data_IF_430886770751
#
_entry.id   IF_430886770751
#
_cell.length_a   1.000
_cell.length_b   1.000
_cell.length_c   1.000
_cell.angle_alpha   90.00
_cell.angle_beta   90.00
_cell.angle_gamma   90.00
#
_symmetry.space_group_name_H-M   'P 1'
#
loop_
_entity.id
_entity.type
_entity.pdbx_description
1 polymer ?
#
# COMPACT_ATOMS: atom_id res chain seq x y z
N UNK A 1 6.34 19.14 16.54
CA UNK A 1 4.71 18.85 17.00
C UNK A 1 4.75 17.51 17.79
N UNK A 2 4.52 17.55 18.94
CA UNK A 2 4.15 16.06 19.78
C UNK A 2 2.94 16.33 19.70
N UNK A 3 2.47 15.54 18.94
CA UNK A 3 0.57 14.77 18.95
C UNK A 3 0.80 13.71 20.07
N UNK A 4 0.41 13.58 21.22
CA UNK A 4 0.07 12.53 22.53
C UNK A 4 -0.54 11.08 22.27
N UNK A 5 -1.61 11.91 21.22
CA UNK A 5 -1.93 10.37 20.88
C UNK A 5 -1.22 9.46 20.07
N UNK A 6 -0.25 9.91 18.87
CA UNK A 6 0.60 9.44 18.09
C UNK A 6 1.70 8.42 18.59
N UNK A 7 1.95 9.47 20.03
CA UNK A 7 3.18 8.83 20.39
C UNK A 7 2.38 7.56 20.89
N UNK A 8 1.48 7.66 21.81
CA UNK A 8 1.08 6.27 22.72
C UNK A 8 0.63 5.27 20.92
N UNK A 9 0.60 5.66 20.22
CA UNK A 9 0.12 4.84 18.82
C UNK A 9 0.95 3.93 18.46
N UNK A 10 2.32 4.58 18.48
CA UNK A 10 3.71 4.24 17.62
C UNK A 10 4.05 3.05 18.82
N UNK A 11 3.61 2.55 19.97
CA UNK A 11 4.33 2.47 21.17
C UNK A 11 5.71 2.41 21.51
N UNK A 12 6.13 1.97 22.39
CA UNK A 12 7.51 2.07 23.03
C UNK A 12 8.91 1.63 22.19
N UNK A 13 8.79 1.45 20.79
CA UNK A 13 9.82 0.32 20.23
C UNK A 13 10.78 1.55 19.71
N UNK A 14 12.03 0.99 19.88
CA UNK A 14 13.05 2.04 19.36
C UNK A 14 13.17 2.33 17.54
N UNK A 15 13.40 3.69 16.97
CA UNK A 15 13.57 2.90 15.55
C UNK A 15 14.61 2.07 15.52
N UNK A 16 15.47 1.60 15.97
CA UNK A 16 16.26 0.47 16.02
C UNK A 16 15.90 -0.80 15.73
N UNK A 17 15.03 -0.91 16.59
CA UNK A 17 14.02 -2.10 16.93
C UNK A 17 13.39 -2.00 15.81
N UNK A 18 12.74 -1.12 15.29
CA UNK A 18 11.60 -0.90 13.96
C UNK A 18 12.04 -1.24 13.09
N UNK A 19 13.32 -0.92 12.47
CA UNK A 19 14.11 -1.14 11.41
C UNK A 19 14.48 -2.53 11.35
N UNK A 20 14.96 -2.85 12.74
CA UNK A 20 15.84 -4.85 12.73
C UNK A 20 14.88 -5.74 12.88
N UNK A 21 13.52 -5.04 13.32
CA UNK A 21 12.25 -6.11 13.12
C UNK A 21 11.50 -5.81 12.01
N UNK A 22 11.14 -5.40 11.23
CA UNK A 22 10.39 -4.95 9.92
C UNK A 22 10.64 -6.24 9.19
N UNK A 23 9.67 -7.02 8.84
CA UNK A 23 9.54 -8.03 8.09
C UNK A 23 8.61 -8.16 7.11
N UNK A 24 8.76 -8.99 5.97
CA UNK A 24 7.62 -8.77 4.76
C UNK A 24 6.94 -10.37 5.25
N UNK A 25 5.54 -9.86 5.90
CA UNK A 25 5.14 -11.18 6.50
C UNK A 25 4.00 -11.45 5.22
N UNK A 26 3.65 -12.50 5.25
CA UNK A 26 2.77 -12.88 4.22
C UNK A 26 2.07 -13.81 4.35
N UNK A 27 1.76 -14.33 5.48
CA UNK A 27 0.74 -15.69 6.17
C UNK A 27 0.10 -14.51 7.12
N UNK A 28 -1.19 -14.56 6.70
CA UNK A 28 -2.41 -13.96 7.47
C UNK A 28 -3.10 -14.84 8.46
N UNK A 29 -3.27 -14.33 9.95
CA UNK A 29 -4.23 -14.80 10.79
C UNK A 29 -5.66 -14.48 10.09
N UNK A 30 -6.29 -15.71 10.77
CA UNK A 30 -8.00 -15.20 10.52
C UNK A 30 -9.17 -13.94 11.71
N UNK A 31 -7.94 -13.44 12.28
CA UNK A 31 -8.31 -12.57 13.02
C UNK A 31 -8.77 -10.88 12.53
N UNK A 32 -9.45 -10.80 13.01
CA UNK A 32 -10.26 -9.10 12.32
C UNK A 32 -9.19 -8.69 12.85
N UNK A 33 -8.81 -7.20 12.47
CA UNK A 33 -8.38 -6.10 12.62
C UNK A 33 -8.57 -5.40 13.10
N UNK A 34 -8.32 -4.83 14.28
CA UNK A 34 -9.21 -3.35 15.02
C UNK A 34 -8.89 -2.00 14.39
N UNK A 35 -10.68 -1.55 13.40
CA UNK A 35 -10.21 -0.54 12.99
C UNK A 35 -9.03 1.14 13.44
N UNK A 36 -9.04 1.08 14.75
CA UNK A 36 -8.37 1.62 15.50
C UNK A 36 -6.58 1.46 14.98
N UNK A 37 -6.32 0.15 14.98
CA UNK A 37 -4.93 -0.18 14.40
C UNK A 37 -4.92 0.84 12.89
N UNK A 38 -5.79 0.35 11.87
CA UNK A 38 -5.72 0.83 10.75
C UNK A 38 -5.58 2.32 10.65
N UNK A 39 -6.32 2.79 11.38
CA UNK A 39 -6.11 4.67 11.49
C UNK A 39 -4.88 4.81 11.92
N UNK A 40 -4.64 4.36 13.21
CA UNK A 40 -3.37 4.70 13.94
C UNK A 40 -2.02 4.62 12.56
N UNK A 41 -1.88 3.83 11.49
CA UNK A 41 -0.93 3.14 10.50
C UNK A 41 -0.90 4.38 9.64
N UNK A 42 -2.70 4.73 9.26
CA UNK A 42 -2.97 5.34 8.48
C UNK A 42 -2.37 7.08 8.85
N UNK A 43 -2.13 7.62 9.89
CA UNK A 43 -2.30 8.43 10.45
C UNK A 43 -0.59 8.85 10.49
N UNK A 44 0.16 7.34 10.76
CA UNK A 44 1.84 7.64 11.07
C UNK A 44 2.58 7.21 9.64
N UNK A 45 1.32 7.04 8.59
CA UNK A 45 2.25 7.03 7.21
C UNK A 45 2.22 8.15 6.51
N UNK A 46 1.08 9.38 7.15
CA UNK A 46 0.38 10.74 6.59
C UNK A 46 1.71 11.92 7.02
N UNK A 47 2.59 11.33 7.97
CA UNK A 47 3.59 12.37 8.36
C UNK A 47 5.03 12.58 7.61
N UNK A 48 4.80 11.02 6.35
CA UNK A 48 5.67 11.15 5.39
C UNK A 48 5.88 12.60 4.99
N UNK A 49 7.12 13.59 4.68
CA UNK A 49 7.34 14.57 3.97
C UNK A 49 6.79 14.37 2.44
N UNK A 50 6.12 15.31 2.15
CA UNK A 50 6.07 15.81 0.65
C UNK A 50 5.83 16.89 0.31
N UNK A 51 6.33 17.35 -1.42
CA UNK A 51 6.56 17.89 -2.12
C UNK A 51 5.68 19.17 -1.79
N UNK A 52 5.97 20.44 -0.62
CA UNK A 52 5.90 21.51 -0.76
C UNK A 52 4.73 21.22 0.58
N UNK A 53 4.81 20.19 1.45
CA UNK A 53 3.57 19.80 2.19
C UNK A 53 2.24 19.84 1.32
N UNK A 54 2.23 19.38 0.35
CA UNK A 54 0.94 18.84 -0.19
C UNK A 54 0.36 17.95 0.39
N UNK A 55 0.66 16.98 0.99
CA UNK A 55 -0.05 15.93 1.64
C UNK A 55 -1.02 14.87 0.70
N UNK A 56 -0.30 14.38 -0.76
CA UNK A 56 -0.99 14.07 -2.27
C UNK A 56 -1.41 12.35 -1.61
N UNK A 57 -1.43 12.00 -0.87
CA UNK A 57 -1.74 10.43 -0.75
C UNK A 57 -3.23 10.43 -0.31
N UNK A 58 -3.62 9.44 -0.82
CA UNK A 58 -5.21 9.06 -0.07
C UNK A 58 -5.12 7.34 -0.15
N UNK A 59 -6.01 7.21 0.66
CA UNK A 59 -6.09 5.75 1.66
C UNK A 59 -7.41 5.14 1.16
N UNK A 60 -7.20 3.75 0.44
CA UNK A 60 -9.04 3.46 0.30
C UNK A 60 -8.31 1.78 1.38
N UNK A 61 -9.24 1.76 2.27
CA UNK A 61 -9.01 0.68 3.34
C UNK A 61 -10.39 -0.91 2.76
N UNK A 62 -10.08 -1.78 2.42
CA UNK A 62 -10.75 -2.93 1.81
C UNK A 62 -10.88 -3.89 3.01
N UNK A 63 -11.87 -3.78 3.79
CA UNK A 63 -12.07 -4.52 4.61
C UNK A 63 -13.56 -6.16 4.15
N UNK A 64 -13.82 -5.73 3.12
CA UNK A 64 -15.09 -6.34 2.62
C UNK A 64 -14.32 -7.87 1.66
N UNK A 65 -14.65 -9.24 1.94
CA UNK A 65 -14.33 -10.06 0.70
C UNK A 65 -14.41 -9.86 -0.40
N UNK A 66 -15.49 -9.35 -0.80
CA UNK A 66 -16.02 -8.83 -2.36
C UNK A 66 -15.22 -7.60 -2.59
N UNK A 67 -14.87 -6.59 -1.75
CA UNK A 67 -14.16 -5.89 -2.54
C UNK A 67 -12.49 -6.22 -2.69
N UNK A 68 -11.78 -7.16 -1.71
CA UNK A 68 -10.83 -7.64 -1.95
C UNK A 68 -10.29 -8.52 -2.99
N UNK A 69 -11.11 -8.79 -3.64
CA UNK A 69 -11.91 -10.46 -5.09
C UNK A 69 -11.48 -9.45 -5.77
N UNK A 70 -12.58 -8.18 -5.95
CA UNK A 70 -12.27 -7.17 -7.22
C UNK A 70 -11.31 -6.75 -7.35
N UNK A 71 -10.42 -6.14 -6.15
CA UNK A 71 -9.28 -5.55 -6.73
C UNK A 71 -8.28 -6.82 -6.76
N UNK A 72 -8.32 -7.68 -6.25
CA UNK A 72 -7.01 -8.78 -7.00
C UNK A 72 -6.83 -9.34 -8.14
N UNK A 73 -8.72 -9.36 -8.82
CA UNK A 73 -9.27 -10.07 -10.15
C UNK A 73 -8.72 -9.11 -10.98
N UNK A 74 -8.71 -7.77 -10.66
CA UNK A 74 -8.55 -6.39 -11.55
C UNK A 74 -6.67 -6.43 -11.55
N UNK A 75 -6.20 -6.61 -11.01
CA UNK A 75 -4.82 -6.73 -10.96
C UNK A 75 -4.36 -7.79 -11.51
N UNK A 76 -4.47 -8.78 -11.61
CA UNK A 76 -4.59 -10.23 -11.70
C UNK A 76 -4.32 -10.17 -12.93
N UNK A 77 -5.19 -9.59 -13.92
CA UNK A 77 -5.89 -9.62 -15.34
C UNK A 77 -4.29 -8.83 -15.99
N UNK A 78 -4.41 -7.87 -15.24
CA UNK A 78 -2.57 -6.90 -15.28
C UNK A 78 -1.30 -7.34 -15.29
N UNK A 79 -1.28 -8.44 -14.40
CA UNK A 79 -0.30 -9.00 -14.00
C UNK A 79 0.26 -10.55 -14.59
N UNK A 80 -0.93 -10.73 -15.06
CA UNK A 80 -0.84 -12.05 -16.55
C UNK A 80 -0.58 -11.21 -17.56
N UNK A 81 -0.91 -9.96 -18.28
CA UNK A 81 -1.08 -9.48 -19.50
C UNK A 81 0.90 -9.08 -19.40
N UNK A 82 1.02 -8.61 -18.57
CA UNK A 82 3.02 -8.45 -17.91
C UNK A 82 3.60 -9.19 -18.32
N UNK A 83 3.25 -10.61 -17.67
CA UNK A 83 4.06 -11.47 -17.19
C UNK A 83 4.14 -12.30 -18.61
N UNK A 84 3.22 -12.23 -19.47
CA UNK A 84 3.03 -12.81 -21.06
C UNK A 84 4.04 -12.34 -21.94
N UNK A 85 4.11 -10.77 -21.58
CA UNK A 85 4.88 -9.84 -22.51
C UNK A 85 6.42 -9.94 -22.45
N UNK A 86 7.00 -10.40 -21.15
CA UNK A 86 7.84 -10.87 -20.38
C UNK A 86 8.40 -12.22 -21.10
N UNK A 87 7.43 -13.04 -21.43
CA UNK A 87 7.88 -14.39 -22.04
C UNK A 87 7.76 -15.77 -20.88
N UNK A 88 6.94 -15.29 -19.35
CA UNK A 88 7.16 -16.37 -18.96
C UNK A 88 6.35 -17.88 -19.14
N UNK A 89 6.68 -18.59 -18.80
CA UNK A 89 6.05 -20.13 -19.12
C UNK A 89 4.54 -19.80 -18.66
N UNK A 90 3.93 -20.83 -19.53
CA UNK A 90 2.18 -20.37 -18.20
C UNK A 90 1.99 -21.28 -17.13
N UNK A 91 2.75 -22.19 -16.87
CA UNK A 91 3.00 -22.63 -15.53
C UNK A 91 3.59 -21.78 -14.66
N UNK A 92 4.34 -20.96 -14.90
CA UNK A 92 5.10 -19.94 -14.02
C UNK A 92 4.12 -18.71 -13.64
N UNK A 93 3.68 -18.19 -14.90
CA UNK A 93 2.37 -17.30 -14.98
C UNK A 93 1.06 -17.83 -13.85
N UNK A 94 0.70 -18.90 -14.32
CA UNK A 94 -0.66 -19.48 -13.15
C UNK A 94 -0.37 -19.86 -11.80
N UNK A 95 1.44 -20.06 -11.40
CA UNK A 95 1.72 -20.12 -10.28
C UNK A 95 1.70 -18.54 -9.53
N UNK A 96 2.48 -18.09 -10.02
CA UNK A 96 2.86 -16.47 -9.66
C UNK A 96 0.87 -15.49 -9.57
N UNK A 97 0.27 -15.87 -10.71
CA UNK A 97 -1.25 -15.25 -10.43
C UNK A 97 -1.83 -15.82 -9.05
N UNK A 98 -1.52 -16.85 -9.13
CA UNK A 98 -2.47 -17.48 -7.90
C UNK A 98 -2.35 -17.58 -6.72
N UNK A 99 -0.45 -17.25 -6.78
CA UNK A 99 -0.05 -16.70 -5.53
C UNK A 99 -0.36 -15.14 -4.77
N UNK A 100 -0.82 -14.49 -6.13
CA UNK A 100 -0.90 -13.18 -5.63
C UNK A 100 -2.33 -13.01 -5.09
N UNK A 101 -2.88 -13.47 -6.11
CA UNK A 101 -4.64 -13.70 -5.93
C UNK A 101 -4.72 -13.66 -4.27
N UNK A 102 -4.29 -15.19 -3.85
CA UNK A 102 -4.52 -15.38 -2.69
C UNK A 102 -4.24 -14.86 -1.48
N UNK A 103 -3.04 -14.14 -1.87
CA UNK A 103 -1.79 -13.39 -0.82
C UNK A 103 -3.42 -11.78 -0.55
N UNK A 104 -3.68 -11.43 -1.54
CA UNK A 104 -4.93 -10.43 -1.16
C UNK A 104 -6.14 -10.01 -0.65
N UNK A 105 -6.43 -11.61 -1.36
CA UNK A 105 -7.93 -12.25 -1.10
C UNK A 105 -7.30 -12.80 0.74
N UNK A 106 -6.52 -13.29 1.04
CA UNK A 106 -6.49 -13.85 2.49
C UNK A 106 -6.05 -12.62 3.58
N UNK A 107 -5.48 -12.33 3.05
CA UNK A 107 -5.25 -10.70 4.31
C UNK A 107 -6.54 -10.01 4.73
N UNK A 108 -6.68 -9.57 6.21
CA UNK A 108 -7.43 -9.80 6.68
C UNK A 108 -8.44 -8.37 5.99
N UNK A 109 -7.22 -7.27 6.13
CA UNK A 109 -7.56 -5.75 5.41
C UNK A 109 -6.73 -5.65 4.93
N UNK A 110 -6.72 -5.02 3.35
CA UNK A 110 -5.93 -4.07 2.33
C UNK A 110 -5.83 -2.64 3.00
N UNK A 111 -4.59 -2.42 2.62
CA UNK A 111 -4.73 -0.31 2.76
C UNK A 111 -4.01 -0.41 1.16
N UNK A 112 -5.02 0.30 0.36
CA UNK A 112 -4.51 0.92 -1.10
C UNK A 112 -4.16 2.36 -1.07
N UNK A 113 -2.96 2.83 -1.11
CA UNK A 113 -2.29 3.68 -0.69
C UNK A 113 -2.61 4.43 -2.53
N UNK A 114 -2.65 5.87 -2.50
CA UNK A 114 -2.81 6.15 -4.17
C UNK A 114 -2.15 7.76 -3.84
N UNK A 115 -2.14 8.18 -4.65
CA UNK A 115 -1.62 9.92 -4.91
C UNK A 115 -2.45 10.80 -5.53
N UNK A 116 -2.61 11.59 -5.36
CA UNK A 116 -3.50 12.58 -6.19
C UNK A 116 -3.06 13.30 -6.11
N UNK A 117 -2.93 13.87 -8.12
CA UNK A 117 -2.35 15.06 -8.41
C UNK A 117 -2.64 16.77 -8.77
N UNK A 118 -3.88 16.39 -7.98
CA UNK A 118 -4.48 17.22 -7.63
C UNK A 118 -4.40 18.51 -6.78
N UNK A 119 -2.64 18.52 -6.30
CA UNK A 119 -2.47 19.83 -5.25
C UNK A 119 -1.19 19.84 -5.42
N UNK A 120 -0.51 18.77 -6.67
CA UNK A 120 0.57 18.93 -6.63
C UNK A 120 1.05 20.30 -7.79
N UNK A 121 2.02 20.89 -7.32
CA UNK A 121 2.44 21.91 -8.27
C UNK A 121 2.53 21.85 -9.65
N UNK A 122 1.89 22.78 -10.75
CA UNK A 122 2.04 23.03 -12.02
C UNK A 122 3.51 23.49 -12.76
N UNK A 123 3.76 22.94 -13.49
CA UNK A 123 5.15 23.58 -14.10
C UNK A 123 5.20 23.47 -15.74
N UNK A 124 5.32 24.81 -16.09
CA UNK A 124 5.47 25.07 -17.86
C UNK A 124 7.19 24.12 -18.46
N UNK A 125 7.49 23.56 -17.83
CA UNK A 125 8.38 22.34 -18.13
C UNK A 125 8.07 21.37 -18.28
N UNK A 126 7.90 20.10 -18.90
CA UNK A 126 7.82 18.41 -19.19
C UNK A 126 8.35 18.07 -18.08
N UNK A 127 9.87 18.42 -18.24
CA UNK A 127 10.98 17.78 -17.47
C UNK A 127 10.71 18.04 -15.78
N UNK A 128 10.23 18.84 -15.68
CA UNK A 128 10.05 19.43 -14.23
C UNK A 128 9.25 18.53 -14.05
N UNK A 129 7.72 18.86 -14.74
CA UNK A 129 6.55 18.40 -14.18
C UNK A 129 6.61 16.59 -14.45
N UNK A 130 7.70 16.04 -14.58
CA UNK A 130 7.45 14.29 -14.78
C UNK A 130 8.05 14.35 -13.48
N UNK A 131 9.32 14.85 -13.26
CA UNK A 131 10.10 14.83 -11.43
C UNK A 131 9.26 15.18 -10.65
N UNK A 132 8.17 16.21 -11.12
CA UNK A 132 7.22 16.48 -9.39
C UNK A 132 6.02 15.21 -9.09
N UNK A 133 5.82 14.11 -10.22
CA UNK A 133 5.16 12.99 -10.13
C UNK A 133 6.05 11.79 -9.99
N UNK A 134 7.17 11.70 -9.42
CA UNK A 134 8.05 10.68 -9.05
C UNK A 134 8.50 10.60 -7.54
#
# INVERSE_FOLDING_TARGET
MNDPQLSLALGNLSLADSLLGRRSIRRFSDRPVDPGIIERAIAAACLAPSPHGSSPWRFCVLSSEESKKILAEMMGRDFLRDMEKEGLSEAERTRRHSGSIRLLTRAPVLILAALSYAQLDEYGDPGKQANEYM
#
